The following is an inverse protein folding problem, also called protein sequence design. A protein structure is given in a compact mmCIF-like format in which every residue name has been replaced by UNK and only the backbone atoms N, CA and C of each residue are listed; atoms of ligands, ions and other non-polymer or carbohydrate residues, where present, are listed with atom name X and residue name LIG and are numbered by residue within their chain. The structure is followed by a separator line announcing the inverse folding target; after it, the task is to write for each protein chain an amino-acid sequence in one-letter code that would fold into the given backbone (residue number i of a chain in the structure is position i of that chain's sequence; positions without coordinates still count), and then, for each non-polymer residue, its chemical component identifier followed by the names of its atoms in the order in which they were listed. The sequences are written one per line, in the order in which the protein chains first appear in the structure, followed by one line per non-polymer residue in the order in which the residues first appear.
data_IF_218240113299
#
_entry.id   IF_218240113299
#
_cell.length_a   1.000
_cell.length_b   1.000
_cell.length_c   1.000
_cell.angle_alpha   90.00
_cell.angle_beta   90.00
_cell.angle_gamma   90.00
#
_symmetry.space_group_name_H-M   'P 1'
#
loop_
_entity.id
_entity.type
_entity.pdbx_description
1 polymer ?
#
# COMPACT_ATOMS: atom_id res chain seq x y z
N UNK A 1 17.86 -2.24 3.80
CA UNK A 1 16.80 -1.34 2.74
C UNK A 1 15.54 -1.38 4.10
N UNK A 2 14.66 -0.39 4.41
CA UNK A 2 13.75 -0.10 5.08
C UNK A 2 12.66 0.50 3.82
N UNK A 3 11.13 -0.50 4.31
CA UNK A 3 10.04 -0.41 3.75
C UNK A 3 9.00 1.38 3.80
N UNK A 4 9.26 1.83 2.78
CA UNK A 4 8.60 2.79 2.85
C UNK A 4 7.33 2.75 2.31
N UNK A 5 6.19 3.79 2.59
CA UNK A 5 5.21 3.90 2.40
C UNK A 5 4.99 5.60 1.89
N UNK A 6 4.37 5.72 0.39
CA UNK A 6 4.15 7.24 0.32
C UNK A 6 2.69 7.26 -0.43
N UNK A 7 1.87 7.72 0.30
CA UNK A 7 0.39 8.01 -0.50
C UNK A 7 0.42 9.49 -0.34
N UNK A 8 -0.36 9.83 -1.84
CA UNK A 8 -0.66 10.98 -2.77
C UNK A 8 -2.13 10.51 -3.11
N UNK A 9 -2.24 12.33 -3.59
CA UNK A 9 -3.80 12.77 -3.93
C UNK A 9 -3.72 13.03 -5.44
N UNK A 10 -4.48 13.62 -6.08
CA UNK A 10 -4.53 13.64 -7.32
C UNK A 10 -5.89 14.39 -7.67
N UNK A 11 -5.65 15.80 -7.74
CA UNK A 11 -6.89 16.63 -8.35
C UNK A 11 -7.78 15.87 -9.45
N UNK A 12 -6.65 15.92 -10.37
CA UNK A 12 -6.96 15.30 -11.84
C UNK A 12 -6.83 13.43 -11.79
N UNK A 13 -7.54 12.65 -11.80
CA UNK A 13 -7.24 11.45 -12.45
C UNK A 13 -6.13 10.61 -13.13
N UNK A 14 -5.17 9.85 -12.22
CA UNK A 14 -4.01 9.66 -13.29
C UNK A 14 -4.33 8.13 -13.95
N UNK A 15 -3.59 7.74 -14.87
CA UNK A 15 -3.94 6.44 -15.29
C UNK A 15 -2.50 5.74 -15.10
N UNK A 16 -2.51 4.76 -15.15
CA UNK A 16 -1.44 3.40 -15.06
C UNK A 16 -0.22 3.85 -16.14
N UNK A 17 -0.56 4.32 -17.51
CA UNK A 17 0.40 4.71 -18.00
C UNK A 17 1.04 5.81 -17.74
N UNK A 18 0.62 6.93 -16.96
CA UNK A 18 0.87 8.30 -16.47
C UNK A 18 1.93 8.05 -15.13
N UNK A 19 1.82 6.88 -14.90
CA UNK A 19 2.39 6.25 -14.03
C UNK A 19 3.89 5.40 -14.10
N UNK A 20 3.31 4.63 -15.24
CA UNK A 20 4.62 4.60 -15.94
C UNK A 20 5.43 5.15 -16.27
N UNK A 21 5.20 6.31 -17.42
CA UNK A 21 6.11 7.15 -18.01
C UNK A 21 6.15 8.38 -16.63
N UNK A 22 5.83 8.58 -15.56
CA UNK A 22 6.28 9.09 -14.48
C UNK A 22 7.84 8.47 -13.72
N UNK A 23 7.40 7.07 -13.52
CA UNK A 23 8.72 6.26 -13.35
C UNK A 23 9.96 6.33 -13.98
N UNK A 24 10.06 5.64 -15.54
CA UNK A 24 10.88 6.10 -16.05
C UNK A 24 11.55 7.42 -15.88
N UNK A 25 10.79 8.62 -16.04
CA UNK A 25 11.51 10.06 -16.09
C UNK A 25 12.40 10.10 -14.80
N UNK A 26 11.77 9.84 -13.64
CA UNK A 26 11.93 9.70 -12.38
C UNK A 26 13.18 8.75 -11.85
N UNK A 27 13.26 7.73 -12.61
CA UNK A 27 14.80 6.74 -11.96
C UNK A 27 15.67 7.38 -11.85
N UNK A 28 16.13 8.21 -12.60
CA UNK A 28 17.58 8.68 -12.47
C UNK A 28 17.63 9.29 -11.14
N UNK A 29 16.71 10.10 -10.74
CA UNK A 29 16.56 10.72 -9.34
C UNK A 29 16.73 9.35 -8.04
N UNK A 30 15.67 8.72 -8.30
CA UNK A 30 15.87 7.62 -7.54
C UNK A 30 16.97 6.38 -7.34
N UNK A 31 17.52 6.23 -8.28
CA UNK A 31 19.33 5.47 -8.31
C UNK A 31 20.05 6.15 -7.81
N UNK A 32 20.11 7.83 -7.45
CA UNK A 32 21.17 8.84 -7.14
C UNK A 32 20.75 8.73 -5.59
N UNK A 33 19.39 8.28 -4.80
CA UNK A 33 19.26 8.45 -3.70
C UNK A 33 19.21 7.12 -3.08
N UNK A 34 19.85 5.46 -3.93
CA UNK A 34 19.19 4.53 -3.55
C UNK A 34 17.90 4.11 -3.16
N UNK A 35 16.96 4.81 -3.93
CA UNK A 35 15.62 4.46 -3.49
C UNK A 35 15.27 3.39 -4.85
N UNK A 36 14.54 2.21 -4.14
CA UNK A 36 13.88 1.02 -5.11
C UNK A 36 12.16 1.27 -5.48
N UNK A 37 11.94 1.48 -6.19
CA UNK A 37 9.96 1.17 -6.38
C UNK A 37 9.88 0.06 -6.73
N UNK A 38 8.64 -0.30 -5.56
CA UNK A 38 8.65 -1.39 -5.48
C UNK A 38 7.39 -1.82 -6.07
N UNK A 39 6.40 -1.04 -6.59
CA UNK A 39 4.98 -0.72 -7.10
C UNK A 39 4.12 0.19 -6.52
N UNK A 40 2.54 0.30 -6.88
CA UNK A 40 2.25 1.41 -6.77
C UNK A 40 0.62 0.19 -6.68
N UNK A 41 -0.31 1.04 -5.78
CA UNK A 41 -1.83 1.13 -5.94
C UNK A 41 -2.56 2.01 -6.17
N UNK A 42 -3.15 2.05 -7.70
CA UNK A 42 -4.39 3.03 -8.22
C UNK A 42 -5.40 2.79 -8.19
N UNK A 43 -6.51 4.22 -7.39
CA UNK A 43 -7.89 3.82 -7.13
C UNK A 43 -8.63 3.87 -8.20
N UNK A 44 -9.65 2.84 -8.26
CA UNK A 44 -10.41 3.24 -9.23
C UNK A 44 -10.60 4.66 -10.13
N UNK A 45 -11.01 5.31 -9.42
CA UNK A 45 -11.09 6.70 -9.93
C UNK A 45 -9.87 7.64 -9.94
N UNK A 46 -8.49 6.82 -9.80
CA UNK A 46 -7.24 7.53 -10.54
C UNK A 46 -6.97 8.52 -9.27
N UNK A 47 -7.19 9.17 -8.48
CA UNK A 47 -6.95 10.14 -7.46
C UNK A 47 -6.75 9.85 -6.50
N UNK A 48 -6.56 8.87 -6.05
CA UNK A 48 -5.58 7.47 -4.26
C UNK A 48 -5.01 6.84 -5.34
N UNK A 49 -3.42 7.25 -4.63
CA UNK A 49 -2.06 6.39 -4.97
C UNK A 49 -1.39 5.77 -3.78
N UNK A 50 -1.11 5.18 -3.46
CA UNK A 50 0.02 4.59 -2.07
C UNK A 50 0.99 3.79 -3.41
N UNK A 51 2.10 4.45 -3.57
CA UNK A 51 3.53 3.70 -3.35
C UNK A 51 4.17 2.68 -2.60
N UNK A 52 5.23 1.82 -3.14
CA UNK A 52 5.58 1.14 -2.30
C UNK A 52 7.00 1.37 -2.67
N UNK A 53 7.92 2.11 -1.54
CA UNK A 53 9.50 1.72 -1.96
C UNK A 53 10.45 1.09 -0.85
N UNK A 54 11.71 0.50 -1.74
CA UNK A 54 12.70 0.33 -0.40
C UNK A 54 13.63 1.46 -0.67
N UNK A 55 14.57 1.65 0.07
CA UNK A 55 15.53 2.66 0.76
C UNK A 55 16.58 2.64 1.58
N UNK A 56 17.63 3.07 2.22
CA UNK A 56 18.38 2.73 3.05
C UNK A 56 17.87 3.32 4.00
N UNK A 57 17.23 4.56 4.09
CA UNK A 57 16.22 5.21 5.31
C UNK A 57 15.40 5.82 4.94
N UNK A 58 14.45 6.78 5.37
CA UNK A 58 13.43 7.43 5.07
C UNK A 58 14.02 8.92 4.45
N UNK A 59 14.97 9.68 5.23
CA UNK A 59 15.60 10.55 4.50
C UNK A 59 16.17 10.84 3.10
N UNK A 60 16.59 9.36 2.71
CA UNK A 60 17.09 9.13 1.22
C UNK A 60 15.58 9.53 -0.06
N UNK A 61 14.81 8.51 0.58
CA UNK A 61 13.41 8.61 -0.09
C UNK A 61 13.28 10.17 0.08
N UNK A 62 12.91 10.54 0.84
CA UNK A 62 12.48 12.61 1.10
C UNK A 62 13.19 12.88 0.31
N UNK A 63 14.56 13.21 0.39
CA UNK A 63 15.48 13.47 -0.62
C UNK A 63 14.77 13.61 -1.90
N UNK A 64 14.78 12.66 -2.26
CA UNK A 64 14.78 11.62 -3.70
C UNK A 64 13.38 12.89 -4.13
N UNK A 65 12.41 12.60 -3.55
CA UNK A 65 11.00 13.43 -3.43
C UNK A 65 10.67 14.58 -3.86
N UNK A 66 11.62 15.59 -2.87
CA UNK A 66 12.21 17.07 -2.57
C UNK A 66 12.62 17.32 -4.01
N UNK A 67 13.89 16.67 -4.64
CA UNK A 67 14.32 17.01 -5.86
C UNK A 67 13.64 16.68 -7.30
N UNK A 68 12.34 15.78 -7.16
CA UNK A 68 11.34 15.48 -7.94
C UNK A 68 10.20 16.45 -8.06
N UNK A 69 10.47 17.66 -6.87
CA UNK A 69 9.18 18.55 -6.28
C UNK A 69 7.86 17.82 -6.54
N UNK A 70 7.77 16.42 -5.59
CA UNK A 70 6.66 15.42 -5.65
C UNK A 70 5.55 16.48 -4.61
N UNK A 71 4.78 15.98 -4.56
CA UNK A 71 3.46 16.50 -3.43
C UNK A 71 3.47 15.23 -2.42
N UNK A 72 4.10 15.33 -1.65
CA UNK A 72 3.84 14.01 -0.63
C UNK A 72 2.94 14.52 0.44
N UNK A 73 1.81 14.06 0.04
CA UNK A 73 0.91 13.38 1.20
C UNK A 73 0.96 13.27 2.52
N UNK A 74 2.34 12.14 2.64
CA UNK A 74 2.13 11.32 3.71
C UNK A 74 3.07 10.48 3.12
N UNK A 75 4.32 10.52 3.39
CA UNK A 75 5.46 9.20 3.55
C UNK A 75 5.86 8.78 4.93
N UNK A 76 5.88 6.93 5.43
CA UNK A 76 5.97 6.65 6.57
C UNK A 76 6.85 5.30 6.36
N UNK A 77 7.83 4.79 7.47
CA UNK A 77 8.04 3.91 7.22
C UNK A 77 7.17 2.78 7.59
N UNK A 78 7.21 1.30 6.87
CA UNK A 78 6.67 0.49 6.89
C UNK A 78 6.92 -1.49 7.76
N UNK A 79 6.62 -2.17 8.38
CA UNK A 79 6.87 -3.33 8.48
C UNK A 79 5.98 -3.99 7.80
N UNK A 80 6.02 -4.98 6.99
CA UNK A 80 5.26 -5.57 5.81
C UNK A 80 5.51 -6.69 6.07
N UNK A 81 3.91 -7.25 6.23
CA UNK A 81 3.28 -8.85 6.91
C UNK A 81 2.59 -9.19 5.53
N UNK A 82 2.97 -10.93 4.97
CA UNK A 82 2.26 -10.98 3.72
C UNK A 82 2.02 -12.67 4.05
N UNK A 83 0.57 -12.93 3.37
CA UNK A 83 0.36 -13.90 3.54
C UNK A 83 1.02 -15.20 2.85
N UNK A 84 0.76 -15.97 3.99
CA UNK A 84 1.54 -17.50 3.41
C UNK A 84 1.60 -18.00 1.92
N UNK A 85 0.18 -17.89 1.42
CA UNK A 85 -0.03 -18.01 -0.01
C UNK A 85 -0.13 -16.95 -0.72
N UNK A 86 0.47 -17.00 -2.07
CA UNK A 86 0.40 -15.83 -3.23
C UNK A 86 -1.05 -15.27 -3.51
N UNK A 87 -1.62 -14.26 -2.96
CA UNK A 87 -2.87 -13.68 -3.04
C UNK A 87 -2.72 -12.17 -4.04
N UNK A 88 -3.25 -12.28 -4.94
CA UNK A 88 -3.56 -11.08 -5.95
C UNK A 88 -4.23 -9.86 -5.03
N UNK A 89 -4.39 -9.23 -4.79
CA UNK A 89 -4.95 -8.40 -4.30
C UNK A 89 -5.79 -7.01 -5.14
N UNK A 90 -7.06 -6.74 -4.56
CA UNK A 90 -7.51 -5.90 -5.41
C UNK A 90 -8.75 -5.01 -4.66
N UNK A 91 -8.74 -4.84 -2.91
CA UNK A 91 -9.03 -3.73 -2.18
C UNK A 91 -7.89 -3.36 -1.24
N UNK A 92 -8.21 -1.89 -0.89
CA UNK A 92 -7.00 -1.55 0.24
C UNK A 92 -8.25 -1.20 1.10
N UNK A 93 -7.94 -1.23 2.18
CA UNK A 93 -8.26 -0.89 3.80
C UNK A 93 -7.33 -0.25 4.75
N UNK A 94 -7.64 1.42 4.54
CA UNK A 94 -6.50 2.20 5.72
C UNK A 94 -7.13 2.03 6.93
N UNK A 95 -6.60 2.22 7.75
CA UNK A 95 -6.88 2.05 9.18
C UNK A 95 -5.93 3.26 10.04
N UNK A 96 -6.29 3.67 10.76
CA UNK A 96 -5.81 4.80 12.05
C UNK A 96 -5.99 4.20 13.27
N UNK A 97 -5.32 3.95 14.28
CA UNK A 97 -5.28 3.38 15.77
C UNK A 97 -5.02 4.14 16.83
N UNK A 98 -6.11 5.07 17.75
CA UNK A 98 -5.78 5.85 19.39
C UNK A 98 -4.77 5.48 19.66
N UNK A 99 -3.70 4.40 19.76
CA UNK A 99 -3.30 3.98 20.54
C UNK A 99 -2.61 3.20 19.46
N UNK A 100 -1.14 3.04 20.26
CA UNK A 100 0.00 1.86 19.18
C UNK A 100 -0.50 0.60 18.53
N UNK A 101 -0.64 -0.23 18.16
CA UNK A 101 -1.11 -1.41 17.54
C UNK A 101 0.32 -2.54 17.43
N UNK A 102 0.47 -3.65 17.90
CA UNK A 102 1.10 -4.84 16.99
C UNK A 102 0.37 -5.19 16.23
N UNK A 103 0.72 -5.78 15.25
CA UNK A 103 0.48 -6.89 14.03
C UNK A 103 0.03 -8.18 14.59
N UNK A 104 0.51 -8.77 15.35
CA UNK A 104 0.15 -9.89 16.48
C UNK A 104 -1.07 -10.05 16.93
N UNK A 105 -1.01 -8.69 18.09
CA UNK A 105 -2.52 -8.24 18.12
C UNK A 105 -3.70 -8.34 17.21
N UNK A 106 -3.29 -7.59 16.42
CA UNK A 106 -4.45 -7.17 15.11
C UNK A 106 -4.93 -8.77 14.47
N UNK A 107 -3.43 -9.17 14.36
CA UNK A 107 -4.11 -10.78 14.01
C UNK A 107 -4.94 -11.79 14.19
N UNK A 108 -4.40 -11.67 16.19
CA UNK A 108 -5.46 -12.22 16.65
C UNK A 108 -6.76 -12.08 16.40
N UNK A 109 -7.16 -10.61 16.65
CA UNK A 109 -8.42 -10.43 16.21
C UNK A 109 -8.94 -10.76 14.81
N UNK A 110 -8.03 -10.75 13.69
CA UNK A 110 -8.67 -11.45 12.78
C UNK A 110 -8.93 -12.79 12.61
N UNK A 111 -8.05 -13.83 13.72
CA UNK A 111 -7.69 -15.15 13.42
C UNK A 111 -9.04 -15.38 14.50
N UNK A 112 -9.75 -15.09 15.06
CA UNK A 112 -10.68 -15.01 15.90
C UNK A 112 -12.01 -15.25 15.52
N UNK A 113 -12.28 -14.28 14.14
CA UNK A 113 -13.15 -14.10 13.59
C UNK A 113 -12.63 -14.11 11.85
N UNK A 114 -11.79 -15.18 11.77
CA UNK A 114 -11.53 -15.78 10.22
C UNK A 114 -12.81 -15.69 9.59
N UNK A 115 -14.25 -16.82 10.07
CA UNK A 115 -15.19 -17.18 9.40
C UNK A 115 -15.44 -15.73 8.46
N UNK A 116 -15.54 -14.68 9.41
CA UNK A 116 -15.60 -13.34 8.72
C UNK A 116 -15.73 -12.75 6.58
N UNK A 117 -13.73 -13.19 7.40
CA UNK A 117 -13.47 -13.15 5.49
C UNK A 117 -13.70 -14.16 5.00
N UNK A 118 -13.84 -15.26 5.06
CA UNK A 118 -14.67 -16.71 4.76
C UNK A 118 -15.99 -16.50 4.07
N UNK A 119 -16.97 -16.50 5.22
CA UNK A 119 -18.27 -15.99 4.33
C UNK A 119 -18.67 -14.86 3.64
N UNK A 120 -17.57 -13.73 2.78
CA UNK A 120 -17.70 -12.70 2.68
C UNK A 120 -16.60 -13.00 1.45
N UNK A 121 -16.18 -14.24 0.91
CA UNK A 121 -15.05 -14.47 0.48
C UNK A 121 -14.15 -13.75 -0.21
N UNK A 122 -13.34 -13.01 1.59
CA UNK A 122 -12.15 -11.77 1.63
C UNK A 122 -11.10 -13.28 1.61
N UNK A 123 -9.83 -12.67 1.02
CA UNK A 123 -8.50 -13.33 1.71
C UNK A 123 -7.67 -11.88 1.50
N UNK A 124 -6.94 -12.22 2.66
CA UNK A 124 -6.09 -11.38 3.26
C UNK A 124 -4.50 -11.05 2.39
N UNK A 125 -4.12 -10.66 1.74
CA UNK A 125 -2.92 -10.76 0.67
C UNK A 125 -1.44 -9.98 1.58
N UNK A 126 -1.84 -8.66 2.06
CA UNK A 126 -0.79 -8.27 2.84
C UNK A 126 -1.47 -7.19 3.35
N UNK A 127 -0.38 -6.41 4.61
CA UNK A 127 -0.28 -5.43 5.35
C UNK A 127 0.47 -4.53 5.44
N UNK A 128 0.45 -3.57 5.74
CA UNK A 128 2.04 -2.26 6.23
C UNK A 128 1.31 -1.84 7.01
N UNK A 129 2.11 -1.77 8.44
CA UNK A 129 2.26 -1.43 9.74
C UNK A 129 2.86 -0.26 9.80
N UNK A 130 2.84 1.28 10.42
CA UNK A 130 3.61 2.18 10.64
C UNK A 130 4.56 1.83 11.80
N UNK A 131 5.82 2.64 11.78
CA UNK A 131 6.64 2.04 12.94
C UNK A 131 6.12 2.39 13.79
N UNK A 132 5.41 3.39 14.38
CA UNK A 132 4.84 4.01 15.23
C UNK A 132 3.33 3.45 15.89
N UNK A 133 3.15 2.50 14.63
CA UNK A 133 2.03 1.04 15.39
C UNK A 133 0.82 1.76 15.20
N UNK A 134 0.32 3.52 14.61
CA UNK A 134 -0.92 3.91 14.50
C UNK A 134 -1.21 3.84 13.43
N UNK A 135 -1.08 3.69 12.13
CA UNK A 135 -1.56 3.42 11.08
C UNK A 135 -0.90 2.31 10.27
N UNK A 136 -2.14 1.61 9.49
CA UNK A 136 -1.94 0.42 8.59
C UNK A 136 -3.21 0.17 7.21
N UNK A 137 -1.98 -0.33 6.66
CA UNK A 137 -2.93 -0.39 5.28
C UNK A 137 -3.09 -2.32 4.97
N UNK A 138 -3.72 -2.41 4.20
CA UNK A 138 -4.48 -3.95 4.60
C UNK A 138 -4.86 -3.85 2.85
N UNK A 139 -3.89 -4.99 2.44
CA UNK A 139 -4.62 -5.08 0.64
C UNK A 139 -5.49 -6.59 1.03
N UNK A 140 -6.80 -6.99 0.23
CA UNK A 140 -7.24 -7.81 0.05
C UNK A 140 -7.50 -8.19 -1.66
N UNK A 141 -8.04 -9.67 -1.54
CA UNK A 141 -8.34 -10.27 -2.95
C UNK A 141 -10.00 -10.19 -2.07
N UNK A 142 -10.83 -9.75 -2.85
CA UNK A 142 -12.50 -9.77 -2.39
C UNK A 142 -13.45 -9.90 -4.31
N UNK A 143 -14.22 -10.06 -4.03
CA UNK A 143 -15.52 -10.28 -5.15
C UNK A 143 -15.77 -8.72 -5.52
N UNK A 144 -15.58 -7.72 -4.45
CA UNK A 144 -15.78 -6.38 -4.43
C UNK A 144 -15.66 -5.31 -2.78
N UNK A 145 -15.82 -4.27 -2.98
CA UNK A 145 -15.55 -3.12 -1.73
C UNK A 145 -15.89 -3.60 -0.72
N UNK A 146 -17.75 -3.85 -1.13
CA UNK A 146 -19.03 -4.47 0.19
C UNK A 146 -18.60 -5.42 0.64
N UNK A 147 -17.74 -6.36 0.27
CA UNK A 147 -17.59 -7.86 0.61
C UNK A 147 -16.37 -8.22 1.70
N UNK A 148 -15.68 -6.72 1.57
CA UNK A 148 -14.02 -6.65 2.38
C UNK A 148 -15.21 -5.32 3.14
N UNK A 149 -15.71 -4.56 3.41
CA UNK A 149 -16.50 -3.58 4.41
C UNK A 149 -17.63 -4.20 5.24
N UNK A 150 -18.04 -5.42 4.64
CA UNK A 150 -18.81 -6.33 5.81
C UNK A 150 -17.78 -6.98 6.46
N UNK A 151 -17.41 -7.98 6.14
CA UNK A 151 -16.41 -8.76 6.68
C UNK A 151 -15.44 -7.82 8.30
N UNK A 152 -14.92 -6.72 7.72
CA UNK A 152 -14.21 -5.58 8.38
C UNK A 152 -15.40 -5.50 9.51
N UNK A 153 -16.27 -5.14 9.34
CA UNK A 153 -17.58 -4.75 10.27
C UNK A 153 -17.76 -5.38 11.23
N UNK A 154 -17.97 -6.80 10.60
CA UNK A 154 -18.67 -7.67 11.70
C UNK A 154 -17.04 -8.37 12.63
N UNK A 155 -15.84 -8.03 11.79
CA UNK A 155 -14.53 -8.24 12.68
C UNK A 155 -14.06 -7.78 13.59
N UNK A 156 -14.77 -6.16 13.47
CA UNK A 156 -14.88 -4.92 14.72
C UNK A 156 -13.51 -4.34 14.36
N UNK A 157 -12.82 -4.62 13.26
CA UNK A 157 -11.61 -3.62 13.03
C UNK A 157 -12.27 -2.31 13.08
N UNK A 158 -11.53 -0.91 12.83
CA UNK A 158 -11.32 -0.09 12.18
C UNK A 158 -11.09 0.17 11.05
N UNK A 159 -12.12 1.19 10.35
CA UNK A 159 -11.80 1.32 9.04
C UNK A 159 -12.12 2.76 8.67
N UNK A 160 -11.23 3.34 8.24
CA UNK A 160 -11.12 5.17 7.84
C UNK A 160 -11.80 5.48 6.29
N UNK A 161 -10.96 4.65 4.91
CA UNK A 161 -11.70 4.53 3.90
C UNK A 161 -10.83 2.78 3.44
N UNK A 162 -11.50 2.62 2.29
CA UNK A 162 -11.73 1.16 1.81
C UNK A 162 -12.06 1.74 0.27
N UNK A 163 -10.66 1.13 -0.15
CA UNK A 163 -11.55 1.43 -2.32
C UNK A 163 -10.84 0.30 -3.24
N UNK A 164 -11.12 0.02 -4.25
CA UNK A 164 -10.73 -1.08 -5.19
C UNK A 164 -9.62 -0.22 -5.99
N UNK A 165 -8.41 -1.10 -6.41
CA UNK A 165 -6.92 -0.65 -6.69
C UNK A 165 -6.68 -1.53 -8.07
N UNK A 166 -6.31 -1.05 -8.91
CA UNK A 166 -5.90 -1.53 -10.04
C UNK A 166 -3.70 -1.46 -9.13
N UNK A 167 -3.34 -2.69 -9.22
CA UNK A 167 -1.44 -2.87 -9.05
C UNK A 167 -1.04 -2.43 -10.13
N UNK A 168 0.03 -1.26 -9.87
CA UNK A 168 1.50 -0.89 -10.93
C UNK A 168 2.21 -1.74 -10.17
N UNK A 169 2.73 -2.41 -11.24
CA UNK A 169 4.33 -3.17 -10.98
C UNK A 169 5.00 -2.28 -11.80
N UNK A 170 6.69 -2.22 -11.35
CA UNK A 170 7.75 -1.64 -12.04
C UNK A 170 7.81 -2.50 -13.18
N UNK A 171 8.65 -1.64 -14.18
CA UNK A 171 8.09 -2.60 -15.89
C UNK A 171 9.76 -3.32 -15.13
N UNK A 172 9.65 -4.38 -15.49
CA UNK A 172 10.69 -5.47 -15.99
C UNK A 172 11.78 -5.06 -17.24
N UNK A 173 12.70 -4.27 -17.23
CA UNK A 173 13.77 -3.33 -17.89
C UNK A 173 13.99 -4.92 -18.04
N UNK A 174 14.08 -5.50 -19.33
CA UNK A 174 14.68 -6.95 -19.97
C UNK A 174 16.32 -6.19 -19.90
N UNK A 175 17.19 -6.80 -19.46
CA UNK A 175 18.47 -6.93 -19.36
C UNK A 175 18.88 -7.14 -20.87
N UNK A 176 19.29 -6.68 -21.47
CA UNK A 176 19.81 -7.01 -22.90
C UNK A 176 20.99 -7.99 -22.68
N UNK A 177 21.11 -8.84 -22.97
CA UNK A 177 22.49 -9.79 -22.73
C UNK A 177 23.97 -9.00 -23.04
#
# INVERSE_FOLDING_TARGET
MTNLILERFFDTPLSVEDMHQGARRTKWCFDLYQVEWRGSVLSADGRTLVCTFAAPDAESARNALRKLDADIRRLWTASVYEAPAAVVPNVLVERSFAAPETFERLKAIVDAKAWCLEQHRVEWARSFLSGDGRRMLCQYRAPDVESVRLAQREAGLPVDALWAFERIAPEVTAESP
#
